data_IF_177952236786
#
_entry.id   IF_177952236786
#
_cell.length_a   1.000
_cell.length_b   1.000
_cell.length_c   1.000
_cell.angle_alpha   90.00
_cell.angle_beta   90.00
_cell.angle_gamma   90.00
#
_symmetry.space_group_name_H-M   'P 1'
#
loop_
_entity.id
_entity.type
_entity.pdbx_description
1 polymer ?
#
# COMPACT_ATOMS: atom_id res chain seq x y z
N UNK A 1 -0.33 6.39 -23.29
CA UNK A 1 -0.39 7.26 -21.96
C UNK A 1 -1.92 7.27 -21.95
N UNK A 2 -2.66 7.20 -20.30
CA UNK A 2 -3.76 7.08 -20.29
C UNK A 2 -4.33 8.26 -19.35
N UNK A 3 -5.73 8.87 -19.30
CA UNK A 3 -5.94 10.13 -18.29
C UNK A 3 -6.69 9.08 -17.38
N UNK A 4 -6.40 9.36 -15.70
CA UNK A 4 -7.59 9.06 -15.21
C UNK A 4 -8.15 9.94 -14.99
N UNK A 5 -9.51 9.50 -14.53
CA UNK A 5 -10.66 10.75 -14.12
C UNK A 5 -11.26 9.70 -12.85
N UNK A 6 -12.56 9.95 -12.03
CA UNK A 6 -13.03 10.10 -11.16
C UNK A 6 -13.31 8.29 -10.60
N UNK A 7 -13.74 7.54 -11.81
CA UNK A 7 -14.21 6.14 -12.01
C UNK A 7 -12.86 5.58 -12.22
N UNK A 8 -11.79 5.55 -12.87
CA UNK A 8 -10.66 5.23 -12.80
C UNK A 8 -9.97 5.39 -11.30
N UNK A 9 -9.90 6.21 -10.54
CA UNK A 9 -9.80 6.40 -9.28
C UNK A 9 -10.24 5.46 -8.16
N UNK A 10 -11.60 5.38 -8.50
CA UNK A 10 -12.51 4.46 -7.69
C UNK A 10 -12.15 3.06 -7.92
N UNK A 11 -12.03 2.38 -9.30
CA UNK A 11 -11.40 1.24 -8.90
C UNK A 11 -10.05 1.00 -8.85
N UNK A 12 -9.18 2.44 -8.82
CA UNK A 12 -7.89 1.64 -8.57
C UNK A 12 -7.54 2.18 -6.87
N UNK A 13 -8.23 3.02 -6.48
CA UNK A 13 -8.44 2.70 -5.22
C UNK A 13 -9.05 1.21 -4.43
N UNK A 14 -9.79 0.85 -4.95
CA UNK A 14 -10.91 -0.58 -4.16
C UNK A 14 -9.47 -1.52 -4.43
N UNK A 15 -8.83 -1.83 -6.21
CA UNK A 15 -7.75 -2.26 -6.15
C UNK A 15 -6.49 -2.31 -5.23
N UNK A 16 -6.44 -1.40 -5.07
CA UNK A 16 -4.85 -0.82 -4.30
C UNK A 16 -5.53 -1.53 -2.44
N UNK A 17 -6.69 -1.79 -2.25
CA UNK A 17 -6.76 -1.57 -1.11
C UNK A 17 -6.74 -3.17 -0.99
N UNK A 18 -6.96 -4.00 -1.64
CA UNK A 18 -6.65 -5.68 -1.64
C UNK A 18 -5.18 -5.51 -2.06
N UNK A 19 -4.43 -4.96 -2.59
CA UNK A 19 -2.91 -4.89 -2.79
C UNK A 19 -2.05 -4.32 -1.81
N UNK A 20 -3.26 -3.33 -0.84
CA UNK A 20 -2.29 -2.75 0.70
C UNK A 20 -1.89 -4.07 1.51
N UNK A 21 -2.67 -5.59 1.41
CA UNK A 21 -2.46 -5.97 2.52
C UNK A 21 -2.87 -6.18 3.68
N UNK A 22 -4.10 -5.38 3.76
CA UNK A 22 -4.83 -4.68 5.18
C UNK A 22 -4.05 -3.43 5.66
N UNK A 23 -3.11 -2.74 4.68
CA UNK A 23 -3.08 -1.81 5.05
C UNK A 23 -2.79 -0.70 4.02
N UNK A 24 -1.71 0.30 4.16
CA UNK A 24 -1.78 1.50 3.33
C UNK A 24 -2.40 2.44 3.12
N UNK A 25 -2.96 2.95 4.75
CA UNK A 25 -3.78 3.79 4.62
C UNK A 25 -5.34 3.85 4.21
N UNK A 26 -5.73 4.96 5.15
CA UNK A 26 -7.23 4.24 4.35
C UNK A 26 -7.95 5.22 3.36
N UNK A 27 -8.11 4.00 2.31
CA UNK A 27 -8.84 3.97 1.25
C UNK A 27 -9.64 5.45 0.50
N UNK A 28 -10.81 5.11 1.62
CA UNK A 28 -11.97 6.41 1.44
C UNK A 28 -11.03 8.01 1.07
N UNK A 29 -10.42 8.21 2.40
CA UNK A 29 -9.45 9.52 2.52
C UNK A 29 -8.88 9.72 1.28
N UNK A 30 -7.98 8.73 1.02
CA UNK A 30 -7.17 9.34 -0.12
C UNK A 30 -7.69 9.20 -1.46
N UNK A 31 -8.69 8.81 -1.55
CA UNK A 31 -10.02 8.51 -3.12
C UNK A 31 -10.48 10.11 -2.87
N UNK A 32 -11.26 10.60 -1.37
CA UNK A 32 -11.39 11.98 -1.94
C UNK A 32 -10.85 12.92 -1.94
N UNK A 33 -9.37 12.95 -1.27
CA UNK A 33 -8.30 13.77 -2.00
C UNK A 33 -7.99 13.71 -3.48
N UNK A 34 -8.01 12.79 -3.33
CA UNK A 34 -7.65 12.43 -5.10
C UNK A 34 -8.50 13.19 -6.33
N UNK A 35 -9.87 12.66 -5.89
CA UNK A 35 -11.16 13.43 -6.77
C UNK A 35 -10.86 14.83 -6.69
N UNK A 36 -11.08 15.45 -5.38
CA UNK A 36 -11.15 16.03 -4.96
C UNK A 36 -9.82 17.62 -5.93
N UNK A 37 -8.82 16.80 -5.85
CA UNK A 37 -7.58 17.52 -7.11
C UNK A 37 -7.84 17.21 -8.69
N UNK A 38 -8.68 15.84 -8.96
CA UNK A 38 -8.65 15.84 -10.32
C UNK A 38 -10.02 16.88 -10.56
N UNK A 39 -11.55 16.96 -9.89
CA UNK A 39 -12.19 18.01 -10.05
C UNK A 39 -11.67 19.36 -10.35
N UNK A 40 -10.75 19.65 -9.56
CA UNK A 40 -10.19 20.84 -9.66
C UNK A 40 -9.50 21.61 -10.41
N UNK A 41 -8.84 20.90 -11.08
CA UNK A 41 -7.18 20.84 -11.87
C UNK A 41 -7.56 19.89 -13.00
N UNK A 42 -8.28 19.09 -13.35
CA UNK A 42 -8.64 18.05 -14.42
C UNK A 42 -7.62 16.56 -14.12
N UNK A 43 -8.19 15.63 -15.38
CA UNK A 43 -7.37 14.11 -15.22
C UNK A 43 -6.14 14.55 -15.13
N UNK A 44 -5.50 13.39 -14.50
CA UNK A 44 -3.68 13.45 -14.63
C UNK A 44 -3.53 12.24 -15.85
N UNK A 45 -2.39 12.15 -15.96
CA UNK A 45 -1.63 11.19 -17.37
C UNK A 45 -1.16 10.17 -15.96
N UNK A 46 -1.16 9.14 -16.39
CA UNK A 46 -0.91 7.81 -16.13
C UNK A 46 0.18 7.63 -17.24
N UNK A 47 1.24 7.37 -16.99
CA UNK A 47 2.78 6.85 -17.64
C UNK A 47 2.78 5.77 -17.47
N UNK A 48 3.47 5.05 -18.37
CA UNK A 48 3.72 3.40 -18.92
C UNK A 48 5.60 4.14 -18.51
N UNK A 49 5.60 3.10 -17.14
CA UNK A 49 7.25 3.29 -16.79
C UNK A 49 8.37 3.20 -17.93
N UNK A 50 7.86 2.27 -18.94
CA UNK A 50 8.93 2.30 -20.13
C UNK A 50 9.07 3.17 -20.85
N UNK A 51 8.13 4.19 -21.04
CA UNK A 51 8.02 5.36 -21.51
C UNK A 51 8.70 6.52 -20.93
N UNK A 52 9.09 6.43 -19.69
CA UNK A 52 9.35 7.32 -19.40
C UNK A 52 11.07 7.79 -19.69
N UNK A 53 11.86 8.46 -19.72
CA UNK A 53 13.26 8.96 -20.08
C UNK A 53 14.34 8.43 -19.19
N UNK A 54 15.29 7.73 -19.28
CA UNK A 54 16.38 7.46 -18.39
C UNK A 54 16.87 8.42 -17.87
N UNK A 55 16.99 9.95 -18.32
CA UNK A 55 17.76 10.98 -17.43
C UNK A 55 16.57 11.47 -16.82
N UNK A 56 14.96 11.10 -16.91
CA UNK A 56 14.12 12.45 -16.54
C UNK A 56 14.29 12.00 -14.66
N UNK A 57 13.95 12.99 -13.72
CA UNK A 57 13.78 12.94 -12.45
C UNK A 57 12.55 12.28 -11.73
N UNK A 58 12.64 11.21 -10.58
CA UNK A 58 11.26 10.89 -10.45
C UNK A 58 11.28 10.98 -8.53
N UNK A 59 10.27 11.07 -8.48
CA UNK A 59 10.04 11.06 -6.79
C UNK A 59 8.69 10.10 -6.59
N UNK A 60 8.67 9.36 -5.07
CA UNK A 60 7.62 8.93 -4.56
C UNK A 60 6.86 10.27 -3.35
N UNK A 61 5.11 10.54 -3.87
CA UNK A 61 4.84 10.69 -3.11
C UNK A 61 3.80 9.61 -1.87
N UNK A 62 3.65 10.14 -0.74
CA UNK A 62 3.30 9.40 0.00
C UNK A 62 2.89 10.01 1.29
N UNK A 63 1.69 9.67 1.78
CA UNK A 63 1.29 9.81 3.46
C UNK A 63 2.09 8.92 4.45
N UNK A 64 2.06 9.26 5.21
CA UNK A 64 3.05 8.39 6.71
C UNK A 64 2.20 9.36 7.84
N UNK A 65 1.82 8.27 8.72
CA UNK A 65 1.28 8.51 10.06
C UNK A 65 0.51 7.00 10.31
N UNK A 66 -0.06 7.40 11.47
CA UNK A 66 -0.89 5.96 12.20
C UNK A 66 -2.31 6.10 11.47
N UNK A 67 -2.53 4.72 10.91
CA UNK A 67 -3.53 4.57 10.04
C UNK A 67 -5.22 4.79 11.00
N UNK A 68 -5.29 4.27 12.27
CA UNK A 68 -6.17 4.59 13.09
C UNK A 68 -6.71 5.93 13.42
N UNK A 69 -5.42 6.96 13.13
CA UNK A 69 -5.61 8.30 13.47
C UNK A 69 -6.45 8.67 12.10
N UNK A 70 -5.48 8.61 11.03
CA UNK A 70 -6.15 9.39 9.86
C UNK A 70 -7.69 9.35 9.82
N UNK A 71 -8.47 8.04 10.49
CA UNK A 71 -9.92 8.13 10.10
C UNK A 71 -10.35 9.40 11.45
N UNK A 72 -9.72 9.62 12.20
CA UNK A 72 -10.11 10.80 13.06
C UNK A 72 -9.69 12.38 12.54
N UNK A 73 -8.42 12.75 12.54
CA UNK A 73 -7.32 13.77 12.12
C UNK A 73 -7.12 13.14 10.59
N UNK A 74 -8.39 13.77 9.45
CA UNK A 74 -7.83 13.99 7.96
C UNK A 74 -6.61 14.83 7.86
N UNK A 75 -6.08 14.17 6.75
CA UNK A 75 -4.80 14.83 5.85
C UNK A 75 -5.54 16.11 4.95
N UNK A 76 -4.77 17.36 4.95
CA UNK A 76 -5.67 18.54 4.12
C UNK A 76 -5.00 17.96 3.06
N UNK A 77 -5.78 18.56 1.46
CA UNK A 77 -5.02 18.51 0.03
C UNK A 77 -3.67 19.73 0.18
N UNK A 78 -3.89 20.68 0.98
CA UNK A 78 -2.68 21.63 0.59
C UNK A 78 -1.13 20.68 0.86
N UNK A 79 -1.02 19.45 1.83
CA UNK A 79 -0.08 19.02 2.02
C UNK A 79 0.73 18.22 0.51
N UNK A 80 -0.20 17.75 0.27
CA UNK A 80 0.44 17.01 -1.34
C UNK A 80 -0.03 18.00 -2.50
N UNK A 81 -0.43 19.00 -2.46
CA UNK A 81 0.01 20.14 -3.00
C UNK A 81 1.28 20.86 -2.83
N UNK A 82 1.52 20.59 -2.19
CA UNK A 82 2.90 21.53 -1.80
C UNK A 82 3.97 20.64 -1.56
N UNK A 83 4.10 19.25 -1.16
CA UNK A 83 5.10 18.33 -0.92
C UNK A 83 5.87 17.99 -1.75
N UNK A 84 5.94 18.69 -3.21
CA UNK A 84 6.80 17.97 -4.57
C UNK A 84 7.56 19.66 -4.21
N UNK A 85 6.81 20.97 -4.07
CA UNK A 85 7.30 22.02 -4.80
C UNK A 85 8.09 22.63 -3.83
N UNK A 86 8.37 21.45 -2.15
CA UNK A 86 9.41 21.51 -1.06
C UNK A 86 10.59 21.34 -1.30
N UNK A 87 10.23 19.81 -1.52
CA UNK A 87 11.61 19.08 -2.24
C UNK A 87 12.15 19.71 -3.62
N UNK A 88 11.27 20.08 -4.05
CA UNK A 88 12.26 21.19 -5.18
C UNK A 88 13.23 21.99 -4.92
N UNK A 89 12.26 23.18 -4.04
CA UNK A 89 13.15 24.20 -3.18
C UNK A 89 14.22 23.67 -2.22
N UNK A 90 13.95 22.57 -1.94
CA UNK A 90 15.04 22.06 -0.96
C UNK A 90 16.34 21.88 -1.31
N UNK A 91 15.82 20.74 -2.65
CA UNK A 91 17.35 20.28 -3.97
C UNK A 91 17.66 21.12 -4.81
N UNK A 92 16.78 22.23 -5.28
CA UNK A 92 17.34 23.02 -6.66
C UNK A 92 16.38 22.03 -7.71
N UNK A 93 16.51 21.01 -7.74
CA UNK A 93 16.15 20.18 -8.70
C UNK A 93 14.59 20.55 -9.12
N UNK A 94 14.36 19.99 -10.43
CA UNK A 94 13.18 19.81 -10.74
C UNK A 94 12.78 18.17 -11.26
N UNK A 95 11.09 17.84 -10.80
CA UNK A 95 11.13 15.99 -10.86
C UNK A 95 9.79 16.13 -11.82
N UNK A 96 10.18 15.35 -13.21
CA UNK A 96 9.70 15.40 -14.33
C UNK A 96 7.74 13.94 -14.10
N UNK A 97 8.43 13.38 -12.91
CA UNK A 97 7.19 12.33 -12.55
C UNK A 97 7.02 12.21 -11.12
N UNK A 98 5.99 12.33 -10.87
CA UNK A 98 5.54 11.48 -9.65
C UNK A 98 5.23 9.82 -9.42
N UNK A 99 5.14 9.07 -8.53
CA UNK A 99 4.96 7.87 -8.30
C UNK A 99 4.54 7.38 -6.62
N UNK A 100 3.71 6.68 -6.79
CA UNK A 100 3.22 5.97 -5.23
C UNK A 100 4.32 5.34 -4.74
N UNK A 101 4.89 4.97 -3.23
CA UNK A 101 5.50 4.27 -2.99
C UNK A 101 5.31 3.18 -2.44
N UNK A 102 3.48 2.65 -3.02
CA UNK A 102 3.36 1.52 -2.71
C UNK A 102 1.80 1.93 -2.68
N UNK A 103 1.42 -0.14 -3.51
CA UNK A 103 -0.19 -0.24 -3.54
C UNK A 103 -1.19 -0.29 -2.83
N UNK A 104 -1.13 1.08 -1.81
CA UNK A 104 -2.09 1.03 -0.71
C UNK A 104 -2.90 1.82 -0.60
N UNK A 105 -4.22 1.75 -0.09
CA UNK A 105 -5.69 2.30 -0.48
C UNK A 105 -5.53 3.90 -0.49
N UNK A 106 -4.70 4.70 0.51
CA UNK A 106 -4.50 6.05 0.59
C UNK A 106 -2.93 6.27 -0.10
N UNK A 107 -1.79 5.60 -0.23
CA UNK A 107 -1.11 5.41 -0.87
C UNK A 107 -0.32 5.60 -2.34
N UNK A 108 -1.56 4.39 -2.83
CA UNK A 108 -1.36 4.44 -4.36
C UNK A 108 -2.39 5.93 -5.22
N UNK A 109 -2.98 6.57 -4.40
CA UNK A 109 -3.99 7.80 -5.00
C UNK A 109 -3.88 9.07 -4.13
N UNK A 110 -3.06 9.30 -3.37
CA UNK A 110 -2.68 10.33 -3.28
C UNK A 110 -1.67 11.47 -3.90
N UNK A 111 -0.58 10.45 -4.66
CA UNK A 111 0.13 10.73 -5.46
C UNK A 111 -0.49 11.89 -6.80
N UNK A 112 -2.29 11.42 -6.93
CA UNK A 112 -2.54 12.22 -7.49
C UNK A 112 -2.96 13.74 -7.51
N UNK A 113 -3.10 13.85 -5.83
CA UNK A 113 -3.34 14.50 -5.20
C UNK A 113 -2.28 15.83 -5.05
N UNK A 114 -1.09 15.16 -5.73
CA UNK A 114 0.18 15.70 -5.82
C UNK A 114 0.37 16.41 -7.49
N UNK A 115 -0.02 15.62 -7.90
CA UNK A 115 0.22 15.60 -9.94
C UNK A 115 -0.83 16.25 -10.51
N UNK A 116 -2.06 16.79 -10.14
CA UNK A 116 -3.09 17.72 -11.04
C UNK A 116 -2.80 18.83 -10.59
N UNK A 117 -2.62 19.30 -9.81
CA UNK A 117 -1.79 20.79 -9.41
C UNK A 117 -0.67 21.18 -10.17
N UNK A 118 0.34 19.74 -9.62
CA UNK A 118 1.81 20.12 -10.30
C UNK A 118 1.61 20.24 -11.67
N UNK A 119 0.91 20.07 -12.65
CA UNK A 119 0.87 19.57 -14.17
C UNK A 119 1.62 18.19 -14.62
N UNK A 120 2.01 17.30 -13.52
CA UNK A 120 3.42 16.78 -13.26
C UNK A 120 2.38 14.95 -13.53
N UNK A 121 2.98 14.12 -14.52
CA UNK A 121 2.85 12.89 -14.90
C UNK A 121 2.78 11.88 -13.65
N UNK A 122 2.25 10.94 -13.25
CA UNK A 122 2.07 10.03 -12.32
C UNK A 122 2.67 8.68 -13.24
N UNK A 123 3.88 7.62 -12.90
CA UNK A 123 4.25 7.14 -13.72
C UNK A 123 3.31 5.70 -12.73
N UNK A 124 2.81 4.45 -13.99
CA UNK A 124 2.29 3.01 -13.84
C UNK A 124 2.98 2.01 -13.42
N UNK A 125 3.40 2.53 -11.97
CA UNK A 125 4.56 1.37 -11.09
C UNK A 125 4.41 2.25 -9.50
N UNK A 126 4.97 1.08 -8.81
CA UNK A 126 5.07 1.49 -7.42
C UNK A 126 6.63 1.27 -6.85
N UNK A 127 6.83 1.51 -5.60
CA UNK A 127 8.11 1.02 -4.28
C UNK A 127 7.53 -0.36 -4.39
N UNK A 128 6.42 -1.07 -4.30
CA UNK A 128 6.23 -2.02 -3.49
C UNK A 128 5.44 -3.64 -4.11
N UNK A 129 4.30 -3.03 -4.66
CA UNK A 129 3.54 -4.00 -5.57
C UNK A 129 2.31 -4.41 -4.17
N UNK A 130 2.67 -3.66 -3.23
CA UNK A 130 1.52 -4.25 -1.99
C UNK A 130 1.94 -3.48 -1.10
N UNK A 131 1.37 -2.89 -0.01
CA UNK A 131 1.92 -2.34 1.39
C UNK A 131 2.66 -3.17 2.60
N UNK A 132 3.94 -2.32 3.28
CA UNK A 132 4.75 -3.27 4.01
C UNK A 132 4.69 -1.84 4.86
N UNK A 133 4.90 -2.08 6.50
CA UNK A 133 5.16 -0.82 7.93
C UNK A 133 5.96 -0.03 7.38
N UNK A 134 7.28 -0.20 6.92
CA UNK A 134 8.36 0.29 7.32
C UNK A 134 8.68 1.27 5.67
N UNK A 135 9.19 2.29 5.92
CA UNK A 135 9.70 3.41 4.44
C UNK A 135 11.24 2.74 3.71
N UNK A 136 11.77 1.92 4.93
CA UNK A 136 12.74 0.88 4.23
C UNK A 136 12.37 -0.04 3.16
N UNK A 137 11.13 -0.75 3.32
CA UNK A 137 10.46 -1.54 2.81
C UNK A 137 9.63 -1.31 1.62
N UNK A 138 10.88 -0.80 0.46
CA UNK A 138 10.75 -0.33 -1.12
C UNK A 138 11.33 -1.19 -1.74
N UNK A 139 10.96 -1.66 -2.86
CA UNK A 139 11.86 -1.85 -3.77
C UNK A 139 13.00 -1.50 -4.35
N UNK A 140 12.99 0.10 -4.25
CA UNK A 140 15.02 0.68 -4.62
C UNK A 140 15.74 0.61 -3.56
N UNK A 141 15.31 0.64 -2.41
CA UNK A 141 16.37 -0.22 -0.86
C UNK A 141 17.25 -1.86 -1.42
N UNK A 142 16.50 -2.24 -2.34
CA UNK A 142 16.97 -3.51 -2.91
C UNK A 142 18.21 -2.75 -3.76
N UNK A 143 18.21 -2.03 -4.46
CA UNK A 143 19.05 -1.54 -5.03
C UNK A 143 20.22 -0.44 -4.79
N UNK A 144 19.88 -0.29 -3.52
CA UNK A 144 21.10 0.42 -2.79
C UNK A 144 20.20 2.34 -3.10
N UNK A 145 19.32 2.19 -3.08
CA UNK A 145 18.15 3.56 -3.30
C UNK A 145 18.13 4.41 -1.71
N UNK A 146 18.47 5.50 -1.92
CA UNK A 146 18.15 6.34 -0.61
C UNK A 146 16.83 6.75 -0.50
N UNK A 147 16.16 6.86 1.00
CA UNK A 147 15.15 7.25 1.00
C UNK A 147 15.18 9.06 1.03
N UNK A 148 16.34 9.73 0.80
CA UNK A 148 17.15 10.95 1.00
C UNK A 148 17.61 11.42 -0.36
N UNK A 149 17.52 12.81 -0.41
CA UNK A 149 16.63 13.80 0.57
C UNK A 149 15.00 13.46 0.51
N UNK A 150 14.42 13.93 1.66
CA UNK A 150 13.30 13.50 1.87
C UNK A 150 13.03 15.06 2.37
N UNK A 151 11.10 15.18 1.85
CA UNK A 151 10.75 16.07 2.51
C UNK A 151 9.23 15.67 3.14
N UNK A 152 9.22 16.09 4.47
CA UNK A 152 7.87 16.08 5.20
C UNK A 152 7.09 17.57 5.37
N UNK A 153 5.61 17.35 5.31
CA UNK A 153 4.70 18.10 5.35
C UNK A 153 3.80 17.87 6.66
N UNK A 154 3.30 18.55 7.25
CA UNK A 154 2.03 18.62 8.32
C UNK A 154 0.97 19.24 7.96
N UNK A 155 0.09 18.73 8.64
CA UNK A 155 -1.52 20.28 8.37
C UNK A 155 -1.37 21.80 8.83
N UNK A 156 -0.33 21.47 9.96
CA UNK A 156 -0.19 23.43 10.51
C UNK A 156 1.06 23.85 9.31
N UNK A 157 1.60 23.06 8.25
CA UNK A 157 2.32 23.94 7.23
C UNK A 157 3.78 23.77 7.94
N UNK A 158 4.41 22.89 8.89
CA UNK A 158 5.26 22.67 9.11
C UNK A 158 6.15 21.74 7.98
N UNK A 159 7.38 22.16 7.76
CA UNK A 159 8.36 21.04 6.94
C UNK A 159 9.26 20.95 7.39
N UNK A 160 9.72 19.73 7.62
CA UNK A 160 10.76 19.12 7.54
C UNK A 160 11.45 18.54 6.55
N UNK A 161 12.85 18.86 6.09
CA UNK A 161 13.97 18.37 5.24
C UNK A 161 14.62 17.33 5.89
N UNK A 162 15.44 16.48 5.28
CA UNK A 162 15.93 15.43 5.99
C UNK A 162 17.55 15.02 4.78
N UNK A 163 18.53 14.75 5.48
CA UNK A 163 19.28 13.41 4.95
C UNK A 163 19.77 12.91 5.45
N UNK A 164 20.16 11.79 5.24
CA UNK A 164 19.98 10.51 6.85
C UNK A 164 21.40 9.63 6.22
N UNK A 165 22.07 8.84 7.13
CA UNK A 165 23.21 7.76 6.84
C UNK A 165 22.70 6.66 6.06
N UNK A 166 21.50 6.18 6.37
CA UNK A 166 20.34 5.43 5.94
C UNK A 166 19.19 4.96 5.74
N UNK A 167 18.72 4.21 4.83
CA UNK A 167 16.88 4.50 4.64
C UNK A 167 16.21 4.08 6.53
N UNK A 168 17.19 3.41 7.29
CA UNK A 168 16.05 2.67 8.78
C UNK A 168 16.41 4.22 9.59
N UNK A 169 17.78 5.29 9.29
CA UNK A 169 17.76 6.08 10.45
C UNK A 169 16.63 7.59 9.96
N UNK A 170 16.39 7.53 7.92
CA UNK A 170 15.17 7.95 7.75
C UNK A 170 13.82 7.51 8.19
N UNK A 171 13.48 6.69 8.23
CA UNK A 171 12.19 5.56 9.19
C UNK A 171 12.15 6.48 10.31
N UNK A 172 13.14 6.20 11.04
CA UNK A 172 13.02 6.72 12.39
C UNK A 172 13.05 8.32 12.67
N UNK A 173 13.61 9.11 11.66
CA UNK A 173 13.02 10.28 11.66
C UNK A 173 12.13 10.88 11.55
N UNK A 174 11.65 10.25 10.26
CA UNK A 174 10.81 10.38 9.85
C UNK A 174 9.12 10.42 10.62
N UNK A 175 9.13 9.13 11.74
CA UNK A 175 8.34 9.21 12.63
C UNK A 175 8.22 9.57 13.89
N UNK A 176 9.56 10.43 14.15
CA UNK A 176 9.32 11.27 15.32
C UNK A 176 8.88 12.71 14.69
N UNK A 177 9.05 12.88 13.23
CA UNK A 177 8.62 13.94 12.94
C UNK A 177 7.10 13.68 13.13
N UNK A 178 6.45 12.57 12.06
CA UNK A 178 5.11 12.12 12.37
C UNK A 178 4.51 12.78 14.00
N UNK A 179 5.47 12.19 14.70
CA UNK A 179 4.68 11.79 16.35
C UNK A 179 4.05 13.39 17.00
N UNK A 180 5.17 14.14 16.46
CA UNK A 180 5.19 16.13 16.79
C UNK A 180 4.31 16.27 16.03
N UNK A 181 3.85 16.36 14.73
CA UNK A 181 3.13 16.64 13.38
C UNK A 181 1.59 15.67 13.99
N UNK A 182 1.09 15.52 14.88
CA UNK A 182 -0.03 15.07 15.55
C UNK A 182 -0.83 13.46 14.43
N UNK A 183 0.52 12.72 14.54
CA UNK A 183 0.27 11.15 13.77
C UNK A 183 0.09 11.33 12.33
N UNK A 184 -0.36 12.46 11.75
CA UNK A 184 -0.15 12.18 9.78
C UNK A 184 0.98 13.34 9.30
N UNK A 185 1.05 12.79 8.09
CA UNK A 185 2.15 14.11 7.48
C UNK A 185 2.06 13.26 5.81
N UNK A 186 2.18 14.50 4.82
CA UNK A 186 3.13 13.99 3.62
C UNK A 186 4.08 14.00 3.42
N UNK A 187 5.12 12.98 2.55
CA UNK A 187 5.83 13.12 2.27
C UNK A 187 6.39 13.06 0.94
N UNK A 188 7.48 13.56 0.14
CA UNK A 188 8.00 13.18 -0.90
C UNK A 188 9.57 12.77 -0.56
N UNK A 189 9.89 11.52 -1.19
CA UNK A 189 11.25 10.90 -0.71
C UNK A 189 11.22 9.59 -1.99
N UNK A 190 12.90 9.19 -1.58
CA UNK A 190 12.96 8.66 -2.90
C UNK A 190 13.21 9.40 -3.98
N UNK A 191 14.51 10.25 -4.24
CA UNK A 191 14.28 10.90 -5.44
C UNK A 191 15.11 9.92 -6.49
N UNK A 192 14.74 9.36 -7.60
CA UNK A 192 15.64 8.44 -8.16
C UNK A 192 15.44 9.18 -9.76
N UNK A 193 15.98 8.49 -10.97
CA UNK A 193 16.27 8.87 -12.35
C UNK A 193 14.90 7.61 -12.76
N UNK A 194 14.84 8.02 -14.32
CA UNK A 194 14.23 7.04 -14.70
C UNK A 194 14.51 5.24 -14.86
N UNK A 195 15.88 5.37 -15.42
CA UNK A 195 16.93 4.44 -15.20
C UNK A 195 16.68 3.45 -14.40
N UNK A 196 17.01 4.51 -13.15
CA UNK A 196 16.48 3.72 -11.97
C UNK A 196 15.50 3.21 -11.70
N UNK A 197 14.62 4.21 -11.90
CA UNK A 197 13.01 3.11 -12.12
C UNK A 197 12.72 2.65 -12.61
N UNK A 198 13.17 2.24 -13.69
CA UNK A 198 13.10 1.00 -14.85
C UNK A 198 13.36 -0.27 -13.71
N UNK A 199 14.47 -0.08 -13.48
CA UNK A 199 15.13 -1.37 -12.98
C UNK A 199 15.12 -1.51 -11.55
N UNK A 200 13.89 -0.49 -10.57
CA UNK A 200 13.92 -1.00 -9.19
C UNK A 200 12.66 -0.55 -9.05
N UNK A 201 11.20 -0.33 -9.71
CA UNK A 201 9.89 -0.17 -9.52
C UNK A 201 9.28 -1.24 -9.76
N UNK A 202 8.23 -1.99 -9.04
CA UNK A 202 6.95 -2.52 -9.59
C UNK A 202 6.33 -2.30 -10.74
N UNK A 203 6.24 -2.63 -11.93
CA UNK A 203 5.56 -2.17 -13.26
C UNK A 203 4.35 -2.42 -12.98
N UNK A 204 3.34 -1.65 -13.24
CA UNK A 204 2.18 -1.62 -13.88
C UNK A 204 1.28 -1.54 -12.83
N UNK A 205 2.31 -1.38 -11.35
CA UNK A 205 1.04 -1.82 -9.80
C UNK A 205 -0.46 -0.96 -10.04
N UNK A 206 -0.39 0.11 -10.32
CA UNK A 206 -1.81 1.33 -10.71
C UNK A 206 -2.44 0.30 -11.45
N UNK A 207 -2.53 -0.35 -12.97
CA UNK A 207 -3.15 -1.00 -13.70
C UNK A 207 -3.14 -2.00 -13.12
N UNK A 208 -2.99 -2.66 -12.20
CA UNK A 208 -3.10 -3.94 -11.84
C UNK A 208 -4.53 -3.67 -10.63
N UNK A 209 -3.99 -2.96 -10.08
CA UNK A 209 -4.82 -2.09 -9.02
C UNK A 209 -6.40 -1.46 -9.56
N UNK A 210 -6.37 -0.75 -10.48
CA UNK A 210 -7.49 -0.32 -11.57
C UNK A 210 -8.32 -1.43 -12.01
N UNK A 211 -7.18 -2.74 -12.47
CA UNK A 211 -8.19 -3.67 -13.04
C UNK A 211 -9.03 -4.91 -11.85
N UNK A 212 -8.33 -4.86 -10.81
CA UNK A 212 -8.82 -5.98 -10.16
C UNK A 212 -9.99 -5.04 -9.10
N UNK A 213 -10.01 -3.40 -9.17
CA UNK A 213 -11.34 -3.20 -8.73
C UNK A 213 -12.75 -2.87 -9.55
N UNK A 214 -12.19 -2.85 -10.79
CA UNK A 214 -13.28 -3.13 -12.10
C UNK A 214 -13.23 -4.38 -12.46
N UNK A 215 -12.72 -5.35 -11.85
CA UNK A 215 -13.49 -6.79 -11.77
C UNK A 215 -14.03 -7.46 -10.55
N UNK A 216 -13.73 -6.48 -9.26
CA UNK A 216 -15.15 -6.46 -8.17
C UNK A 216 -15.98 -5.86 -8.36
N UNK A 217 -16.35 -4.55 -8.86
CA UNK A 217 -16.96 -3.99 -9.46
C UNK A 217 -18.28 -4.46 -10.48
N UNK A 218 -17.56 -4.89 -11.54
CA UNK A 218 -18.36 -5.72 -12.71
C UNK A 218 -19.10 -7.01 -12.45
N UNK A 219 -18.30 -8.05 -11.19
CA UNK A 219 -18.68 -8.77 -10.10
C UNK A 219 -20.23 -8.77 -9.77
N UNK A 220 -20.14 -7.57 -8.79
CA UNK A 220 -20.94 -6.95 -8.09
C UNK A 220 -22.09 -6.88 -8.84
N UNK A 221 -22.50 -6.02 -10.23
CA UNK A 221 -22.61 -5.59 -10.95
C UNK A 221 -23.42 -6.78 -11.86
N UNK A 222 -22.96 -8.28 -11.80
CA UNK A 222 -23.29 -9.46 -13.00
C UNK A 222 -23.68 -10.31 -11.72
N UNK A 223 -23.88 -9.87 -10.00
CA UNK A 223 -24.20 -10.98 -8.97
C UNK A 223 -23.03 -12.09 -9.22
N UNK A 224 -22.21 -12.12 -9.68
CA UNK A 224 -20.71 -13.58 -9.54
C UNK A 224 -20.50 -13.27 -8.28
N UNK A 225 -19.38 -14.32 -8.07
CA UNK A 225 -18.53 -13.86 -7.03
C UNK A 225 -17.65 -13.29 -6.88
N UNK A 226 -17.26 -11.67 -6.38
CA UNK A 226 -16.14 -11.20 -6.56
C UNK A 226 -14.65 -11.60 -6.01
N UNK A 227 -14.84 -12.63 -4.77
CA UNK A 227 -13.62 -12.89 -4.00
C UNK A 227 -12.83 -13.75 -5.41
N UNK A 228 -13.79 -14.08 -5.80
CA UNK A 228 -13.16 -15.64 -7.01
C UNK A 228 -12.64 -14.60 -8.27
N UNK A 229 -13.34 -13.38 -8.70
CA UNK A 229 -12.87 -12.60 -9.72
C UNK A 229 -11.50 -11.67 -9.35
N UNK A 230 -11.14 -11.91 -8.23
CA UNK A 230 -9.78 -11.19 -7.46
C UNK A 230 -8.83 -12.59 -7.54
N UNK A 231 -8.97 -14.07 -6.91
CA UNK A 231 -8.52 -14.84 -7.45
C UNK A 231 -7.91 -14.98 -8.60
N UNK A 232 -8.82 -15.07 -9.69
CA UNK A 232 -8.71 -15.25 -11.01
C UNK A 232 -7.88 -14.48 -11.88
N UNK A 233 -7.73 -13.06 -11.22
CA UNK A 233 -6.75 -12.06 -11.71
C UNK A 233 -5.22 -12.41 -11.76
N UNK A 234 -4.93 -12.63 -10.19
CA UNK A 234 -3.74 -12.12 -9.35
C UNK A 234 -2.72 -13.40 -8.87
N UNK A 235 -3.45 -14.85 -9.60
CA UNK A 235 -3.13 -15.94 -9.23
C UNK A 235 -3.03 -16.40 -7.83
N UNK A 236 -4.22 -15.88 -7.38
CA UNK A 236 -4.70 -15.86 -5.77
C UNK A 236 -4.49 -17.11 -5.18
N UNK A 237 -4.69 -17.26 -3.76
CA UNK A 237 -5.20 -18.84 -3.09
C UNK A 237 -6.45 -18.09 -2.16
N UNK A 238 -7.23 -18.90 -2.28
CA UNK A 238 -8.67 -18.89 -1.43
C UNK A 238 -7.70 -19.48 0.24
N UNK A 239 -7.64 -19.37 1.25
CA UNK A 239 -7.23 -19.14 2.27
C UNK A 239 -8.11 -20.14 3.18
N UNK A 240 -8.94 -19.08 3.56
CA UNK A 240 -10.40 -19.37 4.29
C UNK A 240 -11.54 -18.88 4.35
N UNK A 241 -12.62 -19.64 4.51
CA UNK A 241 -13.85 -18.42 4.47
C UNK A 241 -14.54 -18.78 6.14
N UNK A 242 -14.68 -17.42 6.93
CA UNK A 242 -14.93 -17.63 8.35
C UNK A 242 -16.01 -16.39 8.86
N UNK A 243 -16.13 -16.94 9.53
CA UNK A 243 -16.57 -15.61 10.62
C UNK A 243 -15.56 -15.21 11.63
N UNK A 244 -15.07 -13.76 11.99
CA UNK A 244 -14.24 -13.34 13.00
C UNK A 244 -15.01 -13.30 14.39
N UNK A 245 -14.43 -14.00 15.27
CA UNK A 245 -14.92 -14.37 16.43
C UNK A 245 -14.19 -13.19 17.40
N UNK A 246 -12.55 -12.66 17.31
CA UNK A 246 -12.20 -12.36 18.48
C UNK A 246 -11.63 -10.90 17.41
N UNK A 247 -10.81 -10.29 17.48
CA UNK A 247 -9.93 -9.16 16.98
C UNK A 247 -9.13 -7.92 18.74
N UNK A 248 -7.93 -8.98 18.38
CA UNK A 248 -7.21 -8.00 19.62
C UNK A 248 -6.28 -7.04 18.90
N UNK A 249 -5.88 -5.84 19.24
CA UNK A 249 -4.68 -5.09 18.95
C UNK A 249 -4.67 -3.91 20.01
N UNK A 250 -3.30 -3.33 19.46
CA UNK A 250 -3.08 -2.18 20.07
C UNK A 250 -2.04 -1.31 19.58
N UNK A 251 -1.81 -0.03 19.95
CA UNK A 251 -0.90 0.91 18.98
C UNK A 251 0.33 0.56 20.15
N UNK A 252 1.63 0.34 19.41
CA UNK A 252 3.06 0.78 19.88
C UNK A 252 4.15 1.16 19.16
N UNK A 253 4.85 2.01 19.34
CA UNK A 253 5.41 2.21 18.79
C UNK A 253 5.77 2.99 17.57
N UNK A 254 3.93 3.50 17.39
CA UNK A 254 3.88 4.06 15.79
C UNK A 254 3.28 2.97 14.82
N UNK A 255 3.11 1.57 15.68
CA UNK A 255 1.86 1.10 14.74
C UNK A 255 0.99 0.24 15.57
N UNK A 256 0.09 0.12 14.38
CA UNK A 256 -1.42 -1.02 14.84
C UNK A 256 -0.58 -2.41 14.62
N UNK A 257 -0.50 -2.97 16.16
CA UNK A 257 -0.16 -4.46 16.14
C UNK A 257 -1.57 -5.14 16.59
N UNK A 258 -1.80 -6.39 16.05
CA UNK A 258 -2.62 -7.45 16.68
C UNK A 258 -2.55 -8.60 15.84
N UNK A 259 -3.62 -9.51 16.26
CA UNK A 259 -4.26 -10.53 15.83
C UNK A 259 -6.30 -10.61 15.68
N UNK A 260 -6.61 -11.62 14.84
CA UNK A 260 -7.94 -11.48 14.33
C UNK A 260 -8.26 -13.19 13.97
N UNK A 261 -8.77 -13.49 15.17
CA UNK A 261 -9.51 -14.97 15.44
C UNK A 261 -10.71 -14.93 14.57
N UNK A 262 -10.54 -16.12 13.73
CA UNK A 262 -11.95 -16.45 12.55
C UNK A 262 -12.22 -18.13 13.10
N UNK A 263 -13.53 -18.66 12.82
CA UNK A 263 -13.75 -19.90 12.85
C UNK A 263 -14.90 -19.79 11.75
N UNK A 264 -14.03 -21.38 11.24
CA UNK A 264 -14.61 -21.77 9.81
C UNK A 264 -16.13 -22.29 9.69
N UNK A 265 -16.43 -21.10 7.91
CA UNK A 265 -17.76 -21.38 7.41
C UNK A 265 -17.39 -22.58 6.11
N UNK A 266 -18.70 -23.53 5.84
CA UNK A 266 -18.76 -23.85 4.94
C UNK A 266 -17.64 -25.28 4.72
N UNK A 267 -16.80 -24.84 3.99
CA UNK A 267 -16.03 -25.93 3.40
C UNK A 267 -15.08 -25.74 4.74
N UNK A 268 -14.96 -25.25 5.55
CA UNK A 268 -14.07 -24.35 6.49
C UNK A 268 -14.60 -24.62 7.91
N UNK A 269 -15.51 -25.33 7.76
CA UNK A 269 -15.82 -25.79 9.38
C UNK A 269 -15.68 -26.78 10.26
N UNK A 270 -15.45 -26.14 11.67
CA UNK A 270 -14.31 -26.65 12.45
C UNK A 270 -13.00 -26.31 12.75
N UNK A 271 -12.80 -25.83 11.58
CA UNK A 271 -11.43 -24.86 11.56
C UNK A 271 -11.10 -23.87 12.12
N UNK A 272 -9.63 -23.35 12.97
CA UNK A 272 -9.58 -22.38 13.22
C UNK A 272 -8.54 -21.23 12.68
N UNK A 273 -8.96 -20.25 12.42
CA UNK A 273 -7.75 -19.46 11.70
C UNK A 273 -7.84 -18.10 12.18
N UNK A 274 -6.23 -17.90 12.32
CA UNK A 274 -6.13 -16.37 13.13
C UNK A 274 -4.87 -15.49 12.27
N UNK A 275 -4.94 -14.65 11.78
CA UNK A 275 -4.36 -13.52 11.00
C UNK A 275 -3.93 -12.38 11.85
N UNK A 276 -2.28 -12.30 11.61
CA UNK A 276 -1.76 -11.27 12.04
C UNK A 276 -1.26 -10.44 11.92
N UNK A 277 -1.22 -9.14 12.00
CA UNK A 277 -0.76 -7.82 11.53
C UNK A 277 0.26 -6.74 12.59
N UNK A 278 0.82 -5.74 11.72
CA UNK A 278 1.29 -4.63 12.49
C UNK A 278 1.09 -3.85 11.35
N UNK A 279 0.19 -2.85 11.03
CA UNK A 279 -0.80 -2.24 9.98
C UNK A 279 -0.94 -2.91 8.89
N UNK A 280 -0.04 -3.81 8.26
CA UNK A 280 -0.42 -4.87 7.41
C UNK A 280 -0.04 -6.59 7.58
N UNK A 281 -1.22 -6.90 7.23
CA UNK A 281 -1.16 -8.45 7.28
C UNK A 281 -0.21 -9.18 6.83
N UNK A 282 0.39 -9.33 7.86
CA UNK A 282 2.29 -10.38 7.27
C UNK A 282 1.99 -12.07 8.17
N UNK A 283 1.45 -12.77 8.63
CA UNK A 283 1.19 -13.71 8.36
C UNK A 283 -0.29 -14.33 8.63
N UNK A 284 -0.43 -15.78 8.51
CA UNK A 284 -1.62 -16.09 8.90
C UNK A 284 -1.74 -18.13 9.05
N UNK A 285 -2.34 -18.48 10.26
CA UNK A 285 -2.25 -19.39 10.63
C UNK A 285 -3.77 -20.58 10.44
N UNK A 286 -3.64 -21.49 10.05
CA UNK A 286 -4.95 -22.39 10.17
C UNK A 286 -4.56 -23.64 10.94
N UNK A 287 -5.27 -23.42 12.28
CA UNK A 287 -5.67 -24.71 12.84
C UNK A 287 -4.08 -24.75 13.70
N UNK A 288 -3.31 -23.65 13.44
CA UNK A 288 -1.88 -23.46 14.31
C UNK A 288 -0.88 -23.62 13.37
N UNK A 289 -0.99 -23.85 12.05
CA UNK A 289 0.23 -23.88 11.03
C UNK A 289 0.00 -23.07 10.29
N UNK A 290 1.39 -22.33 9.30
CA UNK A 290 1.32 -21.27 9.37
C UNK A 290 0.53 -22.06 7.33
N UNK A 291 -0.03 -20.61 6.81
CA UNK A 291 -0.49 -20.98 5.71
C UNK A 291 -0.25 -20.13 4.53
N UNK A 292 0.21 -18.45 5.27
CA UNK A 292 0.73 -17.44 4.30
C UNK A 292 1.36 -16.92 5.06
N UNK A 293 2.54 -16.31 4.92
CA UNK A 293 3.58 -15.05 5.23
C UNK A 293 4.14 -14.25 4.38
N UNK A 294 3.95 -12.65 4.57
CA UNK A 294 4.89 -12.04 4.26
C UNK A 294 6.23 -12.52 3.35
N UNK A 295 6.97 -12.37 2.33
CA UNK A 295 6.25 -10.98 1.46
C UNK A 295 5.19 -11.21 0.94
N UNK A 296 4.39 -12.77 0.84
CA UNK A 296 3.41 -12.53 -0.04
C UNK A 296 2.08 -11.97 0.39
N UNK A 297 1.21 -11.46 -0.04
CA UNK A 297 -0.20 -10.49 0.51
C UNK A 297 -1.22 -11.69 1.08
N UNK A 298 -1.51 -10.70 2.49
CA UNK A 298 -2.95 -11.81 2.98
C UNK A 298 -3.82 -10.36 3.26
N UNK A 299 -5.19 -10.39 2.53
CA UNK A 299 -6.48 -9.67 2.51
C UNK A 299 -7.37 -10.54 3.28
N UNK A 300 -7.99 -9.68 3.83
CA UNK A 300 -9.57 -10.40 4.37
C UNK A 300 -10.64 -9.48 3.56
N UNK A 301 -11.29 -9.98 2.75
CA UNK A 301 -12.43 -9.33 2.28
C UNK A 301 -13.98 -10.12 2.84
N UNK A 302 -15.11 -9.32 2.63
CA UNK A 302 -16.44 -9.57 2.73
C UNK A 302 -16.62 -10.34 2.18
N UNK A 303 -17.35 -11.21 2.86
CA UNK A 303 -18.20 -12.62 2.02
C UNK A 303 -18.61 -12.60 0.61
N UNK A 304 -19.47 -11.81 1.20
CA UNK A 304 -20.61 -11.46 -0.11
C UNK A 304 -20.51 -10.76 -1.13
N UNK A 305 -19.77 -9.40 -0.74
CA UNK A 305 -19.47 -8.43 -2.02
C UNK A 305 -18.06 -7.90 -2.15
N UNK A 306 -17.38 -9.18 -1.61
CA UNK A 306 -15.75 -8.53 -2.05
C UNK A 306 -15.05 -7.24 -1.50
N UNK A 307 -15.30 -6.63 -0.98
CA UNK A 307 -14.98 -5.65 -0.08
C UNK A 307 -13.72 -5.66 0.65
N UNK A 308 -12.90 -5.40 0.00
CA UNK A 308 -11.76 -5.15 1.01
C UNK A 308 -11.43 -4.91 2.38
N UNK A 309 -11.28 -5.34 3.60
CA UNK A 309 -11.41 -5.49 5.05
C UNK A 309 -10.07 -5.14 5.98
N UNK A 310 -9.45 -3.69 5.71
CA UNK A 310 -8.15 -3.10 6.55
C UNK A 310 -8.27 -3.33 7.74
N UNK A 311 -6.74 -3.72 8.08
CA UNK A 311 -6.61 -4.02 9.79
C UNK A 311 -7.29 -3.51 10.82
N UNK A 312 -7.28 -2.56 10.13
CA UNK A 312 -8.23 -1.27 11.37
C UNK A 312 -9.20 -1.15 11.27
N UNK A 313 -10.23 -1.92 10.27
CA UNK A 313 -11.49 -1.97 10.47
C UNK A 313 -12.21 -3.51 10.10
N UNK A 314 -11.32 -4.65 10.72
CA UNK A 314 -12.30 -5.76 10.88
C UNK A 314 -12.77 -5.69 12.32
N UNK A 315 -13.54 -6.30 12.27
CA UNK A 315 -14.34 -6.43 13.59
C UNK A 315 -14.58 -8.08 13.88
N UNK A 316 -15.43 -8.15 14.90
CA UNK A 316 -16.18 -9.00 15.83
C UNK A 316 -17.20 -9.34 14.32
N UNK A 317 -17.70 -10.72 14.39
CA UNK A 317 -18.71 -11.11 13.15
C UNK A 317 -19.12 -10.49 12.08
N UNK A 318 -17.42 -9.87 11.41
CA UNK A 318 -17.37 -10.06 9.85
C UNK A 318 -17.71 -11.51 9.29
N UNK A 319 -18.58 -11.62 8.64
CA UNK A 319 -18.01 -12.91 7.17
C UNK A 319 -16.89 -12.78 6.53
N UNK A 320 -15.87 -13.57 6.31
CA UNK A 320 -15.07 -13.07 5.41
C UNK A 320 -14.03 -14.20 4.71
N UNK A 321 -14.04 -13.91 3.39
CA UNK A 321 -12.55 -14.67 2.25
C UNK A 321 -12.12 -14.11 2.90
N UNK A 322 -10.55 -14.90 3.41
CA UNK A 322 -9.12 -14.16 3.71
C UNK A 322 -8.31 -15.06 2.18
N UNK A 323 -7.70 -14.00 1.50
CA UNK A 323 -6.82 -14.78 0.26
C UNK A 323 -5.56 -14.39 0.60
N UNK A 324 -4.80 -15.32 -0.52
CA UNK A 324 -3.26 -15.15 -0.11
C UNK A 324 -3.02 -14.93 -1.58
N UNK A 325 -2.07 -13.68 -2.40
CA UNK A 325 -1.76 -13.18 -3.64
C UNK A 325 -0.07 -13.13 -3.41
N UNK A 326 0.50 -13.64 -4.55
CA UNK A 326 1.58 -13.73 -4.80
C UNK A 326 2.44 -12.18 -4.63
N UNK A 327 3.37 -12.02 -3.75
CA UNK A 327 4.43 -10.70 -4.51
C UNK A 327 5.28 -10.33 -5.61
N UNK A 328 5.36 -9.66 -5.71
CA UNK A 328 6.23 -9.05 -6.89
C UNK A 328 7.63 -9.80 -6.76
N UNK A 329 7.97 -10.42 -7.76
CA UNK A 329 9.15 -11.18 -7.87
C UNK A 329 10.97 -10.45 -7.11
N UNK A 330 10.79 -8.90 -7.24
CA UNK A 330 11.70 -8.31 -6.67
C UNK A 330 11.70 -9.00 -4.68
N UNK A 331 10.61 -9.34 -4.54
CA UNK A 331 10.63 -9.81 -3.31
C UNK A 331 10.51 -10.80 -2.34
N UNK A 332 10.60 -11.93 -3.69
CA UNK A 332 10.99 -12.84 -3.55
C UNK A 332 12.44 -13.66 -3.48
N UNK A 333 13.37 -12.75 -4.04
CA UNK A 333 14.71 -13.18 -4.02
C UNK A 333 15.30 -13.38 -2.52
N UNK A 334 16.28 -13.83 -2.26
CA UNK A 334 16.92 -13.68 -0.79
C UNK A 334 16.99 -12.44 0.07
N UNK A 335 17.49 -11.30 -0.70
CA UNK A 335 18.04 -10.16 -0.47
C UNK A 335 15.84 -9.60 -0.24
N UNK A 336 15.00 -9.36 -0.53
CA UNK A 336 13.71 -8.99 -0.18
C UNK A 336 13.25 -10.28 0.90
N UNK A 337 13.42 -11.42 0.89
CA UNK A 337 12.59 -11.89 1.88
C UNK A 337 13.76 -11.40 3.33
N UNK A 338 14.90 -11.02 3.24
CA UNK A 338 15.85 -10.83 4.17
C UNK A 338 15.17 -9.51 4.78
N UNK A 339 14.63 -8.35 4.18
CA UNK A 339 13.82 -7.38 4.50
C UNK A 339 12.35 -7.33 4.75
N UNK A 340 11.62 -8.36 4.37
CA UNK A 340 10.20 -7.94 4.05
C UNK A 340 9.69 -9.79 4.77
N UNK A 341 10.38 -10.46 4.92
CA UNK A 341 9.82 -12.34 5.05
C UNK A 341 9.82 -12.43 6.37
N UNK A 342 9.09 -13.41 7.03
CA UNK A 342 8.57 -13.41 8.32
C UNK A 342 9.09 -13.33 9.25
N UNK A 343 10.29 -13.81 9.12
CA UNK A 343 11.87 -13.73 9.86
C UNK A 343 12.04 -12.15 10.69
N UNK A 344 12.08 -11.54 9.79
CA UNK A 344 11.52 -9.98 10.34
C UNK A 344 10.75 -9.27 11.38
N UNK A 345 9.79 -10.05 10.75
CA UNK A 345 8.61 -9.57 11.78
C UNK A 345 8.42 -10.80 13.09
N UNK A 346 9.35 -11.88 13.44
CA UNK A 346 9.39 -12.15 14.23
C UNK A 346 8.77 -13.48 14.41
N UNK A 347 8.19 -14.21 12.71
CA UNK A 347 7.70 -15.67 12.85
C UNK A 347 8.94 -16.57 12.75
N UNK A 348 8.93 -17.25 13.42
CA UNK A 348 10.43 -17.88 12.93
C UNK A 348 9.84 -19.30 11.86
N UNK A 349 9.89 -19.17 11.08
CA UNK A 349 9.39 -19.69 10.14
C UNK A 349 10.10 -19.35 8.16
N UNK A 350 10.49 -20.21 7.98
CA UNK A 350 11.17 -19.83 6.10
C UNK A 350 9.64 -19.34 5.50
N UNK A 351 10.04 -18.59 4.34
CA UNK A 351 9.24 -17.80 3.72
C UNK A 351 8.91 -19.06 2.64
N UNK A 352 7.94 -19.53 1.87
CA UNK A 352 7.12 -20.31 1.03
C UNK A 352 5.88 -19.35 0.59
N UNK A 353 6.29 -19.53 -0.81
CA UNK A 353 5.26 -18.85 -1.75
C UNK A 353 3.69 -19.75 -1.14
N UNK A 354 2.93 -18.45 -1.21
CA UNK A 354 1.56 -19.13 -0.47
C UNK A 354 0.66 -20.10 -1.98
N UNK A 355 1.24 -19.75 -3.01
CA UNK A 355 0.54 -20.90 -4.10
C UNK A 355 1.29 -22.22 -4.21
N UNK A 356 2.21 -22.39 -3.24
CA UNK A 356 3.22 -23.63 -3.31
C UNK A 356 2.50 -24.49 -1.89
N UNK A 357 1.78 -23.24 -0.53
CA UNK A 357 1.43 -23.99 0.77
C UNK A 357 -0.47 -24.36 0.63
N UNK A 358 -0.96 -23.76 -0.08
CA UNK A 358 -1.93 -24.04 -0.17
C UNK A 358 -2.65 -24.93 -1.24
N UNK A 359 -1.63 -25.64 -1.94
CA UNK A 359 -2.10 -26.27 -3.05
C UNK A 359 -1.84 -28.16 -2.24
#
# INVERSE_FOLDING_TARGET
MKMIDEQALLDMTLGSTILGSGGGGDPHVGMLLACDAIRKHGPVPLVDLEEVPDDAHIVFIAGIGAPGVLIEKLPRAAEYERVLQELERFTGQKYDYVCPAEAGGLNAVTPFACAAPSGVPVIDADGMGRAFPKLEMVTPTLYGGKATPFVMLDEHGNTMFAETATNAWAEDYARAGVLASGANAAMALYPMTGAEAKKRLVRGALTTASDIGRAIREAREQHVNPVQAVLDQQDGVLLFTGKVQSVQRQNKDGWTIGEANMVGLDAFDGQEFTMYFQNENLAATRNGEFVATTPDLIMAMELDSGEPIPSEVIRYGYRVAVIGLPADGHWRTPAGVEISGPRRFGYDVDFRPVEEIAG
#
